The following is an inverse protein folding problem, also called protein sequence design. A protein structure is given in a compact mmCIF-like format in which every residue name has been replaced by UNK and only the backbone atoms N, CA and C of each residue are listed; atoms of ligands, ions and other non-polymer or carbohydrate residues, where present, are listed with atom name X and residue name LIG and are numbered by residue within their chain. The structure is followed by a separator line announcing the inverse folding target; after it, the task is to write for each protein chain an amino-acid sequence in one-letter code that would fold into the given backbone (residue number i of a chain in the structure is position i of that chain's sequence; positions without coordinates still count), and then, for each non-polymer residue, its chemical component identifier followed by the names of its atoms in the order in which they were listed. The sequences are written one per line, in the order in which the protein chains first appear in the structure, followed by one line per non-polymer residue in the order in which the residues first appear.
data_IF_113455467114
#
_entry.id   IF_113455467114
#
_cell.length_a   1.000
_cell.length_b   1.000
_cell.length_c   1.000
_cell.angle_alpha   90.00
_cell.angle_beta   90.00
_cell.angle_gamma   90.00
#
_symmetry.space_group_name_H-M   'P 1'
#
loop_
_entity.id
_entity.type
_entity.pdbx_description
1 polymer ?
#
# COMPACT_ATOMS: atom_id res chain seq x y z
N UNK A 1 -12.43 8.11 -4.08
CA UNK A 1 -11.33 7.95 -3.27
C UNK A 1 -10.82 8.61 -1.69
N UNK A 2 -10.51 7.94 -0.67
CA UNK A 2 -9.51 7.98 0.44
C UNK A 2 -8.16 7.87 0.72
N UNK A 3 -7.75 8.38 1.74
CA UNK A 3 -6.73 8.23 2.13
C UNK A 3 -6.76 7.36 3.19
N UNK A 4 -5.27 6.30 2.57
CA UNK A 4 -5.38 5.33 3.10
C UNK A 4 -4.26 4.98 4.48
N UNK A 5 -3.22 5.90 3.32
CA UNK A 5 -1.80 5.91 4.75
C UNK A 5 -0.85 7.01 4.61
N UNK A 6 -0.21 7.05 5.19
CA UNK A 6 1.27 8.01 5.17
C UNK A 6 2.49 7.48 5.94
N UNK A 7 2.95 6.99 4.98
CA UNK A 7 4.80 7.11 5.61
C UNK A 7 5.92 7.84 5.09
N UNK A 8 6.10 8.24 6.64
CA UNK A 8 7.86 9.37 6.77
C UNK A 8 8.93 8.93 7.43
N UNK A 9 9.73 8.81 6.71
CA UNK A 9 11.20 8.93 6.80
C UNK A 9 11.54 10.32 7.48
N UNK A 10 12.03 10.40 8.92
CA UNK A 10 12.68 11.75 9.32
C UNK A 10 13.74 12.09 8.94
N UNK A 11 14.91 10.61 8.74
CA UNK A 11 16.39 11.07 8.18
C UNK A 11 16.31 11.58 6.97
N UNK A 12 15.30 11.70 6.47
CA UNK A 12 15.54 11.86 4.46
C UNK A 12 14.27 13.06 4.54
N UNK A 13 13.11 13.44 5.13
CA UNK A 13 12.36 13.86 5.02
C UNK A 13 11.09 13.58 3.73
N UNK A 14 11.38 12.42 3.27
CA UNK A 14 10.59 11.59 2.24
C UNK A 14 9.27 11.53 3.07
N UNK A 15 8.25 11.56 2.10
CA UNK A 15 6.82 11.00 2.28
C UNK A 15 5.94 10.47 1.33
N UNK A 16 5.17 9.59 1.36
CA UNK A 16 4.66 8.98 0.54
C UNK A 16 2.82 8.79 1.31
N UNK A 17 2.35 9.51 0.57
CA UNK A 17 1.12 9.34 0.93
C UNK A 17 0.32 8.20 -0.32
N UNK A 18 -1.05 7.14 0.45
CA UNK A 18 -1.46 6.42 -0.22
C UNK A 18 -3.34 6.66 -0.27
N UNK A 19 -3.53 7.20 -1.44
CA UNK A 19 -4.81 7.37 -1.78
C UNK A 19 -5.72 5.76 -2.27
N UNK A 20 -6.70 5.83 -2.25
CA UNK A 20 -7.22 4.70 -2.71
C UNK A 20 -9.07 4.68 -3.27
N UNK A 21 -9.54 3.79 -3.83
CA UNK A 21 -10.76 3.38 -3.62
C UNK A 21 -11.21 1.91 -3.18
N UNK A 22 -10.09 1.53 -2.90
CA UNK A 22 -10.01 -0.40 -2.12
C UNK A 22 -10.49 0.12 -0.82
N UNK A 23 -10.80 -0.77 0.04
CA UNK A 23 -11.51 -0.67 1.22
C UNK A 23 -10.41 -0.78 2.55
N UNK A 24 -9.06 -1.28 1.47
CA UNK A 24 -8.15 -1.44 2.69
C UNK A 24 -6.57 -1.70 1.99
N UNK A 25 -5.48 -1.24 3.19
CA UNK A 25 -4.26 -1.51 2.52
C UNK A 25 -3.69 -2.64 3.65
N UNK A 26 -2.61 -3.39 3.01
CA UNK A 26 -1.90 -3.92 3.87
C UNK A 26 -0.36 -3.51 3.63
N UNK A 27 0.16 -3.35 5.00
CA UNK A 27 1.74 -3.05 5.00
C UNK A 27 2.19 -4.16 4.94
N UNK A 28 3.28 -4.35 4.23
CA UNK A 28 4.29 -5.18 4.51
C UNK A 28 5.66 -4.79 4.55
N UNK A 29 6.96 -5.01 5.49
CA UNK A 29 8.01 -4.85 5.76
C UNK A 29 9.10 -5.69 5.31
N UNK A 30 8.72 -6.51 4.18
CA UNK A 30 9.94 -7.22 3.59
C UNK A 30 10.18 -8.69 4.73
N UNK A 31 9.68 -8.62 5.78
CA UNK A 31 9.99 -9.99 6.63
C UNK A 31 10.56 -11.16 5.77
N UNK A 32 10.11 -11.48 4.79
CA UNK A 32 9.97 -12.50 4.31
C UNK A 32 11.83 -12.67 3.18
N UNK A 33 12.21 -11.40 3.04
CA UNK A 33 13.44 -11.22 2.31
C UNK A 33 14.59 -11.73 3.10
N UNK A 34 15.24 -12.16 2.57
CA UNK A 34 16.93 -12.95 3.34
C UNK A 34 18.10 -13.14 2.39
N UNK A 35 17.92 -12.19 1.91
CA UNK A 35 19.25 -12.08 1.23
C UNK A 35 19.60 -12.94 -0.47
N UNK A 36 18.47 -13.61 -0.40
CA UNK A 36 18.42 -14.71 -1.13
C UNK A 36 18.25 -14.34 -2.83
N UNK A 37 17.21 -13.09 -3.01
CA UNK A 37 16.85 -12.43 -4.24
C UNK A 37 17.48 -11.30 -4.44
N UNK A 38 18.50 -10.75 -5.32
CA UNK A 38 19.20 -10.28 -6.05
C UNK A 38 18.39 -8.66 -6.85
N UNK A 39 18.14 -7.85 -7.10
CA UNK A 39 17.15 -7.31 -8.01
C UNK A 39 18.25 -6.64 -9.18
N UNK A 40 17.83 -5.57 -9.77
CA UNK A 40 17.97 -5.27 -10.77
C UNK A 40 19.03 -3.93 -10.81
N UNK A 41 19.24 -3.96 -9.70
CA UNK A 41 20.32 -2.71 -9.16
C UNK A 41 21.38 -3.51 -8.45
N UNK A 42 21.41 -4.81 -8.63
CA UNK A 42 22.58 -5.58 -8.17
C UNK A 42 22.57 -6.03 -5.93
N UNK A 43 21.73 -5.13 -5.75
CA UNK A 43 21.58 -4.99 -4.52
C UNK A 43 21.06 -6.10 -4.31
N UNK A 44 21.15 -7.61 -2.77
CA UNK A 44 20.66 -8.03 -2.13
C UNK A 44 19.49 -7.75 -1.72
N UNK A 45 17.62 -8.33 -1.70
CA UNK A 45 17.04 -7.78 -1.03
C UNK A 45 16.43 -8.56 0.95
N UNK A 46 16.69 -8.01 1.78
CA UNK A 46 17.08 -8.31 2.96
C UNK A 46 15.54 -7.55 3.78
N UNK A 47 15.75 -8.45 5.02
CA UNK A 47 14.79 -7.82 6.20
C UNK A 47 14.50 -6.48 5.99
N UNK A 48 13.20 -5.98 6.39
CA UNK A 48 13.48 -4.20 6.58
C UNK A 48 13.67 -3.51 5.96
N UNK A 49 14.26 -4.00 4.83
CA UNK A 49 14.53 -3.08 3.81
C UNK A 49 14.05 -2.05 2.97
N UNK A 50 12.79 -2.71 2.97
CA UNK A 50 11.19 -2.08 1.88
C UNK A 50 10.49 -2.25 2.62
N UNK A 51 9.54 -1.79 2.10
CA UNK A 51 8.14 -1.91 2.62
C UNK A 51 7.17 -1.68 1.53
N UNK A 52 5.52 -1.99 1.78
CA UNK A 52 4.76 -2.01 0.31
C UNK A 52 3.54 -1.58 1.14
N UNK A 53 2.48 -1.07 0.38
CA UNK A 53 1.53 -0.63 0.10
C UNK A 53 0.69 -0.94 -0.47
N UNK A 54 -0.22 -2.34 -0.13
CA UNK A 54 -0.93 -2.91 -0.87
C UNK A 54 -2.84 -2.89 -1.08
N UNK A 55 -2.78 -1.83 -1.74
CA UNK A 55 -4.33 -1.65 -1.69
C UNK A 55 -5.18 -2.66 -2.18
N UNK A 56 -6.18 -2.97 -1.36
CA UNK A 56 -6.84 -4.35 -1.09
C UNK A 56 -8.22 -4.83 -0.76
N UNK A 57 -9.21 -5.29 -1.21
CA UNK A 57 -10.25 -5.78 -0.36
C UNK A 57 -9.87 -6.59 1.15
N UNK A 58 -10.39 -6.74 2.16
CA UNK A 58 -9.85 -7.01 2.97
C UNK A 58 -9.66 -8.73 2.72
N UNK A 59 -8.83 -9.54 3.77
CA UNK A 59 -8.75 -10.77 3.55
C UNK A 59 -9.58 -11.14 3.97
N UNK A 60 -9.56 -12.77 3.82
CA UNK A 60 -11.27 -13.83 4.00
C UNK A 60 -12.41 -12.77 3.35
N UNK A 61 -12.63 -11.78 2.89
CA UNK A 61 -13.96 -11.03 2.29
C UNK A 61 -14.69 -11.94 1.88
N UNK A 62 -14.53 -13.16 1.27
CA UNK A 62 -15.72 -14.66 0.47
C UNK A 62 -16.36 -14.91 2.05
N UNK A 63 -15.67 -14.91 3.10
CA UNK A 63 -16.35 -15.72 3.98
C UNK A 63 -16.54 -14.60 5.22
N UNK A 64 -16.70 -13.10 5.27
CA UNK A 64 -16.96 -12.76 6.14
C UNK A 64 -18.15 -11.27 5.64
N UNK A 65 -19.42 -11.89 5.66
CA UNK A 65 -20.67 -11.05 5.30
C UNK A 65 -20.57 -9.60 5.62
N UNK A 66 -19.74 -9.30 6.57
CA UNK A 66 -19.44 -7.42 7.33
C UNK A 66 -19.03 -6.95 6.44
N UNK A 67 -17.78 -7.62 5.57
CA UNK A 67 -17.13 -6.90 5.06
C UNK A 67 -17.58 -6.77 3.41
N UNK A 68 -16.95 -5.81 2.92
CA UNK A 68 -17.40 -5.31 1.27
C UNK A 68 -16.88 -6.56 0.44
N UNK A 69 -17.88 -6.86 -0.37
CA UNK A 69 -17.82 -7.98 -1.72
C UNK A 69 -16.48 -7.81 -2.30
N UNK A 70 -16.27 -9.22 -2.45
CA UNK A 70 -15.25 -9.30 -3.36
C UNK A 70 -15.73 -9.75 -5.11
N UNK A 71 -16.94 -10.50 -4.91
CA UNK A 71 -18.18 -10.73 -5.59
C UNK A 71 -17.56 -10.06 -7.34
N UNK A 72 -17.68 -10.28 -8.22
CA UNK A 72 -17.24 -9.88 -9.47
C UNK A 72 -18.48 -10.90 -10.50
N UNK A 73 -19.60 -10.18 -10.64
CA UNK A 73 -20.45 -10.97 -11.74
C UNK A 73 -20.19 -11.05 -13.32
N UNK A 74 -20.74 -11.71 -13.47
CA UNK A 74 -20.41 -11.88 -15.42
C UNK A 74 -20.89 -10.65 -15.61
N UNK A 75 -20.29 -9.80 -16.90
CA UNK A 75 -20.66 -8.36 -17.24
C UNK A 75 -20.59 -7.49 -16.71
N UNK A 76 -20.13 -8.04 -15.10
CA UNK A 76 -19.78 -6.19 -14.28
C UNK A 76 -17.89 -6.22 -15.06
N UNK A 77 -17.41 -4.92 -14.74
CA UNK A 77 -16.57 -4.62 -14.82
C UNK A 77 -15.61 -4.17 -13.13
N UNK A 78 -14.67 -4.63 -13.03
CA UNK A 78 -13.42 -4.09 -11.71
C UNK A 78 -12.99 -2.86 -12.51
N UNK A 79 -12.82 -1.87 -11.46
CA UNK A 79 -12.57 -1.09 -11.61
C UNK A 79 -11.56 -0.47 -10.05
N UNK A 80 -10.69 -0.28 -9.87
CA UNK A 80 -9.83 0.18 -8.84
C UNK A 80 -8.95 1.14 -9.23
N UNK A 81 -8.36 2.46 -8.34
CA UNK A 81 -7.15 3.29 -8.53
C UNK A 81 -6.67 3.87 -7.13
N UNK A 82 -5.57 3.51 -7.39
CA UNK A 82 -4.40 3.61 -5.96
C UNK A 82 -3.38 5.04 -6.62
N UNK A 83 -3.22 5.86 -5.76
CA UNK A 83 -2.83 6.84 -6.02
C UNK A 83 -1.51 7.10 -5.02
N UNK A 84 -0.20 7.18 -5.30
CA UNK A 84 1.07 7.73 -4.82
C UNK A 84 1.52 8.43 -4.61
N UNK A 85 1.10 9.42 -3.59
CA UNK A 85 1.67 11.03 -3.65
C UNK A 85 3.39 11.07 -2.81
N UNK A 86 4.00 11.58 -3.62
CA UNK A 86 5.28 12.04 -3.00
C UNK A 86 5.51 13.25 -2.36
N UNK A 87 5.73 13.66 -1.14
CA UNK A 87 6.30 14.84 -0.78
C UNK A 87 8.01 14.61 0.15
N UNK A 88 8.26 15.84 0.51
CA UNK A 88 8.92 15.73 1.25
C UNK A 88 8.30 16.98 2.79
N UNK A 89 8.83 16.82 4.00
CA UNK A 89 8.72 17.21 5.08
C UNK A 89 7.82 19.13 4.97
N UNK A 90 9.14 19.68 3.69
CA UNK A 90 8.90 20.88 3.71
C UNK A 90 7.80 21.02 3.06
N UNK A 91 7.17 19.95 2.25
CA UNK A 91 5.62 20.47 1.44
C UNK A 91 4.84 19.66 1.55
N UNK A 92 4.75 19.05 2.67
CA UNK A 92 4.26 18.34 3.93
C UNK A 92 2.07 18.30 3.75
N UNK A 93 1.45 18.09 3.16
CA UNK A 93 -0.15 18.45 3.04
C UNK A 93 -0.41 17.96 4.37
N UNK A 94 -1.22 18.51 5.22
CA UNK A 94 -1.95 18.28 6.35
C UNK A 94 -2.64 16.81 6.23
N UNK A 95 -2.62 15.89 7.37
CA UNK A 95 -3.45 14.91 6.91
C UNK A 95 -4.90 15.15 7.20
N UNK A 96 -5.32 14.02 6.69
CA UNK A 96 -7.09 14.29 6.58
C UNK A 96 -7.42 13.84 7.74
N UNK A 97 -8.66 14.69 8.38
CA UNK A 97 -9.31 14.36 9.89
C UNK A 97 -10.47 13.77 9.41
#
# INVERSE_FOLDING_TARGET
MTFAARAYDPRTGRVIDCLTTEPGVQVYTSNGMNGSVVGSSGTTYRQTEAFTLETQHFPESPNKPNFPSTELKPVQEFHSTTIFRFATDASLPPLPR
#
